data_IF_331606181088
#
_entry.id   IF_331606181088
#
_cell.length_a   1.000
_cell.length_b   1.000
_cell.length_c   1.000
_cell.angle_alpha   90.00
_cell.angle_beta   90.00
_cell.angle_gamma   90.00
#
_symmetry.space_group_name_H-M   'P 1'
#
loop_
_entity.id
_entity.type
_entity.pdbx_description
1 polymer ?
#
# COMPACT_ATOMS: atom_id res chain seq x y z
N UNK A 1 34.83 13.54 26.95
CA UNK A 1 34.15 12.94 25.57
C UNK A 1 33.29 13.24 24.93
N UNK A 2 32.63 13.64 23.78
CA UNK A 2 31.25 13.95 24.00
C UNK A 2 30.42 12.99 24.22
N UNK A 3 29.45 13.13 24.83
CA UNK A 3 28.46 12.11 25.11
C UNK A 3 27.23 12.73 23.73
N UNK A 4 27.49 11.67 22.19
CA UNK A 4 27.06 11.59 21.43
C UNK A 4 25.45 11.72 21.64
N UNK A 5 24.21 12.73 22.51
CA UNK A 5 23.10 12.21 21.88
C UNK A 5 22.80 11.77 20.75
N UNK A 6 22.51 10.51 20.80
CA UNK A 6 22.08 10.00 19.20
C UNK A 6 20.44 10.31 19.49
N UNK A 7 20.08 11.22 18.44
CA UNK A 7 19.02 11.68 18.00
C UNK A 7 18.52 10.93 17.50
N UNK A 8 17.46 10.17 18.06
CA UNK A 8 16.47 9.42 17.56
C UNK A 8 15.68 10.17 16.30
N UNK A 9 15.85 9.86 15.51
CA UNK A 9 15.32 10.86 13.73
C UNK A 9 14.45 9.53 13.64
N UNK A 10 13.25 10.01 12.65
CA UNK A 10 12.37 9.38 12.38
C UNK A 10 12.79 8.45 11.06
N UNK A 11 12.82 7.12 10.95
CA UNK A 11 13.09 6.20 9.94
C UNK A 11 12.55 7.08 8.38
N UNK A 12 11.37 7.13 8.68
CA UNK A 12 10.44 7.28 7.21
C UNK A 12 10.83 8.62 6.75
N UNK A 13 10.82 9.61 7.99
CA UNK A 13 11.32 11.12 7.09
C UNK A 13 11.80 11.19 6.88
N UNK A 14 13.65 10.42 6.87
CA UNK A 14 14.93 10.75 6.23
C UNK A 14 14.99 10.22 4.93
N UNK A 15 14.18 9.56 4.48
CA UNK A 15 14.08 8.91 3.58
C UNK A 15 13.76 9.57 2.30
N UNK A 16 14.75 9.69 1.18
CA UNK A 16 14.68 10.46 -0.42
C UNK A 16 13.71 10.32 -0.53
N UNK A 17 12.55 11.21 -1.54
CA UNK A 17 11.67 10.93 -1.97
C UNK A 17 12.00 10.88 -3.57
N UNK A 18 12.23 10.18 -4.20
CA UNK A 18 12.49 9.94 -6.03
C UNK A 18 11.05 10.50 -6.38
N UNK A 19 11.43 11.89 -7.47
CA UNK A 19 10.61 12.04 -8.15
C UNK A 19 10.54 12.13 -9.82
N UNK A 20 9.69 11.28 -10.43
CA UNK A 20 9.44 11.22 -11.85
C UNK A 20 9.53 12.72 -12.52
N UNK A 21 10.24 12.97 -13.61
CA UNK A 21 10.18 13.96 -14.42
C UNK A 21 9.23 14.87 -14.78
N UNK A 22 8.11 13.83 -14.90
CA UNK A 22 6.73 14.53 -15.29
C UNK A 22 6.04 14.93 -14.41
N UNK A 23 6.40 15.12 -12.51
CA UNK A 23 5.99 15.50 -11.81
C UNK A 23 6.44 16.89 -10.97
N UNK A 24 6.67 17.88 -11.06
CA UNK A 24 7.21 19.49 -10.77
C UNK A 24 6.52 19.66 -9.32
N UNK A 25 7.19 20.24 -8.70
CA UNK A 25 7.24 20.51 -7.35
C UNK A 25 7.81 22.33 -7.23
N UNK A 26 6.67 22.79 -6.43
CA UNK A 26 6.66 24.15 -6.22
C UNK A 26 6.72 24.34 -4.79
N UNK A 27 8.21 25.34 -4.13
CA UNK A 27 7.66 25.27 -2.50
C UNK A 27 7.39 26.77 -2.79
N UNK A 28 5.90 27.28 -2.25
CA UNK A 28 5.41 28.37 -2.47
C UNK A 28 6.11 28.97 -0.94
N UNK A 29 6.24 29.66 -0.29
CA UNK A 29 6.68 30.91 0.54
C UNK A 29 5.11 30.98 0.56
N UNK A 30 4.30 30.96 1.71
CA UNK A 30 2.89 31.51 2.21
C UNK A 30 3.26 33.04 2.45
N UNK A 31 3.08 34.48 2.04
CA UNK A 31 3.06 35.47 3.25
C UNK A 31 1.85 35.47 3.58
N UNK A 32 1.95 35.56 5.03
CA UNK A 32 0.92 35.28 5.66
C UNK A 32 0.17 36.67 5.92
N UNK A 33 -1.09 36.66 5.09
CA UNK A 33 -2.12 37.64 5.00
C UNK A 33 -3.55 36.95 5.64
N UNK A 34 -2.78 36.60 7.20
CA UNK A 34 -4.50 36.37 7.76
C UNK A 34 -3.73 36.74 9.21
N UNK A 35 -4.68 37.44 10.05
CA UNK A 35 -4.93 37.53 11.53
C UNK A 35 -5.68 35.92 11.86
N UNK A 36 -4.42 35.89 12.77
CA UNK A 36 -5.33 34.59 13.83
C UNK A 36 -5.39 35.19 14.96
N UNK A 37 -6.64 35.16 15.83
CA UNK A 37 -6.97 35.45 17.40
C UNK A 37 -6.25 34.50 17.66
N UNK A 38 -5.27 34.97 18.90
CA UNK A 38 -4.45 34.45 19.22
C UNK A 38 -2.42 34.73 18.13
N UNK A 39 -2.59 35.59 18.12
CA UNK A 39 -0.94 36.44 18.21
C UNK A 39 0.19 35.90 17.77
N UNK A 40 0.27 34.96 16.78
CA UNK A 40 0.84 33.91 15.83
C UNK A 40 1.04 33.74 14.27
N UNK A 41 1.32 34.89 13.40
CA UNK A 41 1.46 34.42 12.22
C UNK A 41 2.01 33.11 11.78
N UNK A 42 1.55 31.93 11.57
CA UNK A 42 2.86 31.16 11.52
C UNK A 42 2.72 30.75 9.43
N UNK A 43 4.11 31.85 9.59
CA UNK A 43 4.22 31.27 7.80
C UNK A 43 4.12 30.08 7.57
N UNK A 44 3.79 29.39 7.44
CA UNK A 44 3.70 27.92 6.40
C UNK A 44 3.93 27.70 5.23
N UNK A 45 5.55 27.28 4.89
CA UNK A 45 5.70 27.20 3.57
C UNK A 45 4.17 26.25 3.08
N UNK A 46 4.25 26.76 1.83
CA UNK A 46 3.43 25.33 1.12
C UNK A 46 3.75 24.60 -0.07
N UNK A 47 4.02 23.59 -0.30
CA UNK A 47 4.32 22.57 -1.06
C UNK A 47 3.11 22.52 -2.31
N UNK A 48 3.41 22.43 -3.53
CA UNK A 48 2.45 22.39 -4.80
C UNK A 48 3.05 21.24 -5.44
N UNK A 49 2.09 19.94 -5.56
CA UNK A 49 2.43 19.12 -6.15
C UNK A 49 2.01 19.25 -7.73
N UNK A 50 2.20 19.29 -9.08
CA UNK A 50 1.66 19.11 -9.69
C UNK A 50 2.69 18.20 -10.37
N UNK A 51 1.51 17.12 -10.87
CA UNK A 51 1.65 15.76 -12.03
C UNK A 51 0.25 16.11 -13.15
N UNK A 52 0.53 15.36 -14.24
CA UNK A 52 -0.01 14.87 -15.41
C UNK A 52 -1.82 14.58 -14.77
N UNK A 53 -2.28 14.25 -13.80
CA UNK A 53 -3.42 13.78 -13.04
C UNK A 53 -3.93 15.11 -12.05
N UNK A 54 -3.29 16.28 -12.07
CA UNK A 54 -3.70 17.38 -11.55
C UNK A 54 -2.56 18.11 -10.41
N UNK A 55 -3.26 18.79 -9.91
CA UNK A 55 -2.42 19.72 -8.76
C UNK A 55 -2.65 19.27 -7.17
N UNK A 56 -1.73 19.12 -6.50
CA UNK A 56 -1.75 18.83 -5.17
C UNK A 56 -1.18 20.34 -4.03
N UNK A 57 -2.01 20.68 -3.18
CA UNK A 57 -1.07 21.80 -1.94
C UNK A 57 -1.44 21.27 -1.19
N UNK A 58 -0.19 20.88 -0.49
CA UNK A 58 0.36 20.65 0.82
C UNK A 58 1.24 21.72 1.94
N UNK A 59 -0.18 21.86 3.23
CA UNK A 59 0.73 22.86 3.94
C UNK A 59 1.68 22.47 4.72
N UNK A 60 3.41 22.37 5.16
CA UNK A 60 4.41 22.45 5.46
C UNK A 60 4.24 23.15 6.85
N UNK A 61 4.63 22.77 8.38
CA UNK A 61 4.97 23.52 9.43
C UNK A 61 6.28 23.69 9.30
N UNK A 62 5.99 24.96 10.75
CA UNK A 62 7.27 25.76 10.59
C UNK A 62 8.29 24.78 11.80
N UNK A 63 9.37 24.47 11.03
CA UNK A 63 10.86 23.77 11.34
C UNK A 63 10.64 22.88 10.47
N UNK A 64 10.20 22.49 9.65
CA UNK A 64 10.71 21.73 8.33
C UNK A 64 10.84 22.62 7.39
N UNK A 65 11.78 22.19 6.68
CA UNK A 65 12.49 22.42 5.43
C UNK A 65 12.55 21.17 4.28
N UNK A 66 12.22 21.81 3.06
CA UNK A 66 12.17 21.09 2.29
C UNK A 66 12.90 20.98 1.12
N UNK A 67 13.80 20.46 0.58
CA UNK A 67 15.38 20.97 -0.47
C UNK A 67 14.85 19.50 -1.63
N UNK A 68 15.30 20.25 -2.91
CA UNK A 68 15.08 19.67 -3.87
C UNK A 68 16.48 19.64 -4.61
N UNK A 69 16.68 18.65 -4.77
CA UNK A 69 18.53 18.29 -5.28
C UNK A 69 18.08 16.68 -6.03
N UNK A 70 19.63 17.45 -7.37
CA UNK A 70 19.49 16.70 -8.75
C UNK A 70 19.87 14.98 -8.36
N UNK A 71 19.04 14.44 -9.02
CA UNK A 71 19.47 12.82 -8.09
C UNK A 71 20.44 12.01 -8.85
N UNK A 72 20.62 10.90 -8.84
CA UNK A 72 22.06 10.78 -9.26
C UNK A 72 21.99 10.31 -10.79
N UNK A 73 20.63 10.18 -11.38
CA UNK A 73 20.12 9.61 -12.99
C UNK A 73 19.87 10.74 -13.54
N UNK A 74 20.13 11.68 -14.51
CA UNK A 74 19.88 12.45 -15.53
C UNK A 74 18.70 12.12 -15.09
N UNK A 75 17.52 13.66 -15.41
CA UNK A 75 16.47 13.47 -14.99
C UNK A 75 15.36 13.21 -14.03
N UNK A 76 15.97 12.58 -13.26
CA UNK A 76 15.26 11.95 -11.11
C UNK A 76 15.57 13.14 -10.80
N UNK A 77 14.58 13.79 -10.18
CA UNK A 77 14.91 15.08 -9.07
C UNK A 77 14.62 14.14 -7.73
N UNK A 78 15.02 14.49 -6.50
CA UNK A 78 14.86 14.21 -4.87
C UNK A 78 14.76 15.16 -3.86
N UNK A 79 13.40 14.88 -3.52
CA UNK A 79 12.84 15.48 -2.77
C UNK A 79 12.95 15.08 -1.20
N UNK A 80 13.88 15.87 -0.37
CA UNK A 80 14.28 15.81 0.87
C UNK A 80 13.53 16.69 2.00
N UNK A 81 12.91 15.84 2.96
CA UNK A 81 12.59 16.90 3.86
C UNK A 81 13.33 17.00 5.06
N UNK A 82 14.06 17.86 5.36
CA UNK A 82 14.92 18.22 6.77
C UNK A 82 13.99 18.60 7.58
N UNK A 83 14.72 18.72 9.06
CA UNK A 83 14.23 19.79 10.19
C UNK A 83 15.40 20.85 10.60
N UNK A 84 14.87 21.82 10.21
CA UNK A 84 15.72 23.11 10.44
C UNK A 84 15.81 23.11 12.22
N UNK A 85 17.14 22.41 12.17
CA UNK A 85 17.95 22.98 13.76
C UNK A 85 18.33 24.01 14.08
N UNK A 86 17.97 24.93 13.45
CA UNK A 86 17.92 26.55 13.98
C UNK A 86 16.58 26.53 14.96
N UNK A 87 15.86 26.32 14.17
CA UNK A 87 14.30 27.09 14.66
C UNK A 87 14.24 25.65 16.03
N UNK A 88 14.83 24.37 15.59
CA UNK A 88 14.33 23.37 16.55
C UNK A 88 15.61 23.11 17.78
N UNK A 89 16.22 23.97 17.47
CA UNK A 89 17.48 23.77 19.30
C UNK A 89 16.06 24.80 20.17
N UNK A 90 15.63 26.07 19.52
CA UNK A 90 15.41 27.64 20.22
C UNK A 90 13.45 27.12 20.86
N UNK A 91 12.77 25.72 20.48
CA UNK A 91 11.81 24.97 20.13
C UNK A 91 11.69 24.73 22.14
N UNK A 92 10.61 24.73 22.22
CA UNK A 92 9.83 23.57 23.54
C UNK A 92 10.21 22.44 23.65
N UNK A 93 10.38 21.70 24.48
CA UNK A 93 10.22 19.89 24.19
C UNK A 93 9.12 19.45 24.06
N UNK A 94 8.06 19.83 23.92
CA UNK A 94 6.74 19.44 23.51
C UNK A 94 6.93 19.73 22.22
N UNK A 95 7.14 21.14 21.46
CA UNK A 95 7.04 21.76 20.15
C UNK A 95 7.95 20.52 19.40
N UNK A 96 9.31 20.43 19.70
CA UNK A 96 9.99 19.55 19.38
C UNK A 96 9.84 18.09 18.90
N UNK A 97 8.70 18.02 20.31
CA UNK A 97 8.04 16.24 19.47
C UNK A 97 7.02 16.36 18.90
N UNK A 98 6.53 17.56 18.65
CA UNK A 98 5.21 17.76 17.31
C UNK A 98 6.03 17.91 16.38
N UNK A 99 6.97 18.14 16.18
CA UNK A 99 8.15 18.65 14.55
C UNK A 99 8.71 16.92 14.24
N UNK A 100 8.98 16.51 14.90
CA UNK A 100 9.48 15.08 15.09
C UNK A 100 8.20 14.15 13.96
N UNK A 101 7.18 14.29 15.32
CA UNK A 101 6.18 13.59 14.42
C UNK A 101 5.30 13.86 13.21
N UNK A 102 5.63 15.51 12.72
CA UNK A 102 4.75 15.82 11.45
C UNK A 102 6.14 15.56 10.39
N UNK A 103 7.57 15.52 10.93
CA UNK A 103 8.79 15.29 9.75
C UNK A 103 7.85 14.01 9.20
N UNK A 104 8.05 12.60 9.91
CA UNK A 104 7.40 11.52 9.30
C UNK A 104 5.83 11.66 8.64
N UNK A 105 5.13 12.34 9.33
CA UNK A 105 3.80 12.66 8.65
C UNK A 105 3.71 13.07 6.99
N UNK A 106 4.60 14.65 6.55
CA UNK A 106 4.53 14.58 5.76
C UNK A 106 5.64 14.38 5.05
N UNK A 107 6.07 13.47 5.14
CA UNK A 107 7.12 12.90 3.94
C UNK A 107 6.61 12.04 3.91
N UNK A 108 5.69 10.63 4.76
CA UNK A 108 4.65 10.01 3.93
C UNK A 108 3.63 10.01 2.83
N UNK A 109 2.93 11.75 3.45
CA UNK A 109 1.54 12.70 2.50
C UNK A 109 2.52 13.14 1.40
N UNK A 110 3.73 13.47 1.13
CA UNK A 110 4.48 13.98 -0.09
C UNK A 110 4.59 12.67 -0.85
N UNK A 111 5.45 11.56 -0.47
CA UNK A 111 5.88 10.53 -1.54
C UNK A 111 4.19 10.01 -2.17
N UNK A 112 3.35 9.97 -1.09
CA UNK A 112 2.01 9.72 -1.72
C UNK A 112 1.65 10.71 -2.83
N UNK A 113 1.76 11.99 -2.93
CA UNK A 113 1.16 13.22 -3.80
C UNK A 113 2.53 12.95 -5.21
N UNK A 114 3.39 12.29 -4.89
CA UNK A 114 4.49 12.26 -6.08
C UNK A 114 4.16 10.50 -6.63
N UNK A 115 4.15 9.89 -6.19
CA UNK A 115 3.24 7.95 -6.66
C UNK A 115 2.35 8.65 -7.79
N UNK A 116 1.30 9.58 -7.07
CA UNK A 116 -0.09 9.72 -7.98
C UNK A 116 -1.16 8.08 -8.19
N UNK A 117 -2.44 8.48 -8.55
CA UNK A 117 -3.19 8.05 -9.19
C UNK A 117 -3.27 6.66 -8.37
N UNK A 118 -4.51 7.11 -7.23
CA UNK A 118 -4.60 5.75 -6.33
C UNK A 118 -6.13 5.60 -7.12
N UNK A 119 -5.81 3.73 -6.68
CA UNK A 119 -7.35 3.26 -6.80
C UNK A 119 -7.39 2.47 -5.44
N UNK A 120 -8.37 2.17 -5.67
CA UNK A 120 -9.27 1.43 -3.79
C UNK A 120 -9.80 0.97 -4.48
N UNK A 121 -9.95 -1.04 -4.40
CA UNK A 121 -11.13 -1.65 -5.40
C UNK A 121 -12.10 -1.73 -4.33
N UNK A 122 -13.22 -2.12 -4.21
CA UNK A 122 -14.61 -2.41 -3.33
C UNK A 122 -15.08 -3.39 -3.54
N UNK A 123 -15.27 -4.00 -2.60
CA UNK A 123 -15.91 -5.61 -3.18
C UNK A 123 -17.38 -5.83 -2.43
N UNK A 124 -18.43 -6.08 -2.54
CA UNK A 124 -19.60 -6.63 -2.13
C UNK A 124 -19.91 -7.98 -2.09
N UNK A 125 -19.74 -8.35 -0.49
CA UNK A 125 -20.17 -9.73 -0.59
C UNK A 125 -21.56 -9.79 0.23
N UNK A 126 -22.38 -11.04 -0.68
CA UNK A 126 -23.97 -11.01 -0.02
C UNK A 126 -24.84 -11.15 -1.10
N UNK A 127 -25.96 -12.02 -0.77
CA UNK A 127 -26.91 -11.94 -2.16
C UNK A 127 -27.46 -11.01 -2.11
N UNK A 128 -27.80 -10.52 -3.47
CA UNK A 128 -28.72 -9.21 -4.07
C UNK A 128 -27.76 -7.81 -3.95
N UNK A 129 -26.54 -7.96 -3.31
CA UNK A 129 -25.78 -7.12 -2.86
C UNK A 129 -25.02 -6.65 -4.71
N UNK A 130 -25.42 -5.08 -5.07
CA UNK A 130 -24.95 -5.07 -5.89
C UNK A 130 -25.01 -2.99 -6.12
N UNK A 131 -23.80 -2.43 -6.77
CA UNK A 131 -23.54 -1.21 -7.06
C UNK A 131 -23.51 -0.74 -8.42
N UNK A 132 -24.65 0.31 -8.44
CA UNK A 132 -24.47 0.93 -10.17
C UNK A 132 -23.96 2.34 -9.90
N UNK A 133 -22.92 2.63 -10.69
CA UNK A 133 -22.23 4.28 -10.79
C UNK A 133 -23.61 5.40 -11.53
N UNK A 134 -24.20 6.06 -10.73
CA UNK A 134 -24.93 6.78 -11.96
C UNK A 134 -24.12 8.43 -12.35
N UNK A 135 -24.59 9.21 -12.94
CA UNK A 135 -23.01 10.58 -13.51
C UNK A 135 -22.47 10.91 -11.90
N UNK A 136 -23.28 11.23 -11.26
CA UNK A 136 -22.60 11.94 -10.23
C UNK A 136 -22.48 11.19 -8.71
N UNK A 137 -23.01 10.13 -8.14
CA UNK A 137 -23.49 9.47 -7.61
C UNK A 137 -23.23 8.00 -7.80
N UNK A 138 -22.71 7.52 -6.74
CA UNK A 138 -22.92 5.72 -6.47
C UNK A 138 -24.41 5.13 -5.55
N UNK A 139 -25.18 4.48 -6.57
CA UNK A 139 -26.21 3.93 -6.36
C UNK A 139 -25.92 1.91 -5.82
N UNK A 140 -26.30 1.99 -4.04
CA UNK A 140 -25.77 0.61 -3.62
C UNK A 140 -27.50 0.20 -2.75
N UNK A 141 -27.06 -0.80 -3.60
CA UNK A 141 -28.13 -1.94 -3.11
C UNK A 141 -27.78 -2.98 -1.76
N UNK A 142 -27.85 -2.92 -0.74
CA UNK A 142 -26.88 -3.51 0.31
C UNK A 142 -27.80 -4.55 1.15
N UNK A 143 -29.36 -4.36 1.12
CA UNK A 143 -30.07 -5.17 1.93
C UNK A 143 -31.27 -3.86 2.60
N UNK A 144 -31.08 -2.87 2.23
CA UNK A 144 -31.96 -1.52 2.60
C UNK A 144 -33.54 -1.98 1.90
N UNK A 145 -34.25 -1.03 2.28
CA UNK A 145 -35.58 -1.55 1.51
C UNK A 145 -35.26 -0.14 0.42
N UNK A 146 -34.80 0.67 0.40
CA UNK A 146 -34.35 1.70 -0.61
C UNK A 146 -32.81 1.67 -1.14
N UNK A 147 -32.87 1.75 -2.31
CA UNK A 147 -31.18 2.19 -2.64
C UNK A 147 -30.35 3.09 -2.15
N UNK A 148 -29.58 2.81 -1.76
CA UNK A 148 -28.26 4.50 -1.40
C UNK A 148 -27.57 5.17 -2.20
N UNK A 149 -27.85 6.28 -2.31
CA UNK A 149 -27.35 6.86 -3.00
C UNK A 149 -26.49 7.82 -2.32
N UNK A 150 -25.28 7.91 -3.06
CA UNK A 150 -24.33 8.44 -2.47
C UNK A 150 -23.44 9.40 -3.42
N UNK A 151 -23.19 10.84 -3.50
CA UNK A 151 -22.60 11.49 -4.06
C UNK A 151 -20.80 11.54 -4.41
N UNK A 152 -20.08 11.40 -5.46
CA UNK A 152 -19.27 11.29 -5.40
C UNK A 152 -18.05 12.83 -5.25
N UNK A 153 -17.42 13.01 -4.00
CA UNK A 153 -16.52 14.19 -3.74
C UNK A 153 -15.40 14.24 -4.91
N UNK A 154 -15.45 15.69 -5.23
CA UNK A 154 -14.50 16.07 -5.88
C UNK A 154 -13.20 15.54 -6.28
N UNK A 155 -12.65 15.12 -7.55
CA UNK A 155 -11.41 14.51 -7.23
C UNK A 155 -11.41 13.18 -7.87
N UNK A 156 -12.98 12.61 -7.25
CA UNK A 156 -13.17 11.50 -6.82
C UNK A 156 -13.65 10.46 -8.41
N UNK A 157 -13.45 9.31 -8.89
CA UNK A 157 -14.19 8.64 -10.08
C UNK A 157 -14.25 7.32 -9.58
N UNK A 158 -15.21 6.91 -9.59
CA UNK A 158 -15.68 5.60 -9.42
C UNK A 158 -16.33 4.89 -11.47
N UNK A 159 -15.85 3.70 -10.60
CA UNK A 159 -16.01 2.84 -12.04
C UNK A 159 -16.44 1.53 -11.47
N UNK A 160 -17.28 1.05 -11.98
CA UNK A 160 -18.24 -0.39 -11.69
C UNK A 160 -17.96 -1.77 -12.60
N UNK A 161 -16.55 -2.19 -12.67
CA UNK A 161 -16.86 -3.35 -14.00
C UNK A 161 -17.11 -4.04 -13.61
N UNK A 162 -17.55 -4.89 -12.05
CA UNK A 162 -18.56 -5.98 -11.95
C UNK A 162 -19.47 -5.10 -11.07
N UNK A 163 -21.02 -5.43 -10.85
CA UNK A 163 -21.95 -5.04 -9.78
C UNK A 163 -21.37 -5.41 -8.61
N UNK A 164 -20.80 -6.01 -8.59
CA UNK A 164 -20.14 -6.32 -7.27
C UNK A 164 -18.88 -6.36 -6.55
N UNK A 165 -18.35 -5.19 -7.65
CA UNK A 165 -17.27 -4.32 -7.28
C UNK A 165 -16.72 -3.05 -7.74
N UNK A 166 -16.55 -2.21 -7.11
CA UNK A 166 -16.61 -0.89 -7.13
C UNK A 166 -14.89 -0.40 -7.10
N UNK A 167 -14.45 0.58 -8.08
CA UNK A 167 -13.19 0.55 -8.22
C UNK A 167 -12.88 2.18 -7.99
N UNK A 168 -12.64 2.93 -6.56
CA UNK A 168 -12.72 4.20 -7.00
C UNK A 168 -11.44 4.90 -7.03
N UNK A 169 -10.84 5.67 -8.51
CA UNK A 169 -9.79 6.26 -8.36
C UNK A 169 -9.82 7.82 -8.17
N UNK A 170 -8.82 8.27 -8.06
CA UNK A 170 -8.77 9.49 -7.93
C UNK A 170 -6.96 9.98 -7.90
N UNK A 171 -6.74 11.46 -7.56
CA UNK A 171 -5.80 12.24 -7.59
C UNK A 171 -5.08 12.48 -6.01
N UNK A 172 -6.29 12.67 -5.09
CA UNK A 172 -5.46 12.71 -3.36
C UNK A 172 -6.65 11.40 -2.76
N UNK A 173 -5.75 10.96 -2.58
CA UNK A 173 -5.52 9.24 -1.57
C UNK A 173 -6.61 9.56 -0.58
N UNK A 174 -6.24 10.55 0.16
CA UNK A 174 -7.06 10.81 1.75
C UNK A 174 -8.67 11.08 1.25
N UNK A 175 -8.86 11.71 0.14
CA UNK A 175 -9.69 11.47 -0.33
C UNK A 175 -10.95 10.68 -0.85
N UNK A 176 -9.81 9.92 -1.52
CA UNK A 176 -10.19 8.61 -2.01
C UNK A 176 -10.85 7.70 -0.85
N UNK A 177 -9.66 7.69 0.00
CA UNK A 177 -9.64 6.59 1.27
C UNK A 177 -11.44 6.98 2.20
N UNK A 178 -11.19 8.10 2.39
CA UNK A 178 -12.58 8.57 2.66
C UNK A 178 -13.74 8.67 2.94
N UNK A 179 -13.84 8.29 1.20
CA UNK A 179 -15.05 7.79 0.74
C UNK A 179 -15.11 6.48 0.33
N UNK A 180 -14.18 5.60 0.08
CA UNK A 180 -14.25 4.36 0.03
C UNK A 180 -14.71 3.78 1.85
N UNK A 181 -14.33 4.55 2.97
CA UNK A 181 -14.77 4.03 4.35
C UNK A 181 -16.10 4.46 4.60
N UNK A 182 -16.53 5.69 3.57
CA UNK A 182 -17.94 6.40 3.92
C UNK A 182 -18.84 5.37 2.99
N UNK A 183 -18.75 4.62 2.08
CA UNK A 183 -19.13 3.68 1.79
C UNK A 183 -19.23 2.04 2.39
N UNK A 184 -18.10 2.02 2.72
CA UNK A 184 -18.04 0.73 4.07
C UNK A 184 -18.82 0.70 5.09
N UNK A 185 -19.21 1.97 5.81
CA UNK A 185 -19.97 2.42 6.94
C UNK A 185 -21.38 1.88 6.77
N UNK A 186 -22.01 2.12 5.89
CA UNK A 186 -23.42 1.28 5.60
C UNK A 186 -23.48 -0.31 6.43
N UNK A 187 -22.63 -1.12 5.74
CA UNK A 187 -22.20 -2.64 5.84
C UNK A 187 -20.96 -2.68 5.50
N UNK A 188 -20.79 -2.47 7.21
CA UNK A 188 -19.56 -3.34 7.65
C UNK A 188 -19.39 -4.89 7.08
N UNK A 189 -18.27 -5.93 7.32
CA UNK A 189 -18.12 -7.47 7.26
C UNK A 189 -18.57 -7.28 8.19
N UNK A 190 -19.20 -8.51 8.59
CA UNK A 190 -19.80 -9.42 9.43
C UNK A 190 -19.05 -10.48 9.53
N UNK A 191 -18.63 -10.92 11.00
CA UNK A 191 -17.36 -11.86 11.26
C UNK A 191 -18.18 -13.46 11.06
N UNK A 192 -19.01 -13.47 10.89
CA UNK A 192 -19.05 -14.99 10.69
C UNK A 192 -19.47 -15.47 9.20
N UNK A 193 -20.33 -14.93 8.14
CA UNK A 193 -20.50 -14.43 7.14
C UNK A 193 -19.98 -14.07 6.14
N UNK A 194 -19.22 -13.16 6.60
CA UNK A 194 -18.34 -12.33 5.64
C UNK A 194 -19.06 -11.45 4.99
N UNK A 195 -20.44 -11.31 5.09
CA UNK A 195 -21.82 -10.56 4.04
C UNK A 195 -20.81 -8.85 4.49
N UNK A 196 -20.80 -8.10 3.65
CA UNK A 196 -20.59 -6.59 4.17
C UNK A 196 -19.46 -6.50 2.81
N UNK A 197 -19.38 -4.81 3.11
CA UNK A 197 -18.41 -4.17 1.52
C UNK A 197 -16.95 -4.23 2.82
N UNK A 198 -16.27 -4.40 1.76
CA UNK A 198 -14.57 -4.52 1.69
C UNK A 198 -14.17 -3.86 1.18
N UNK A 199 -13.03 -3.43 2.12
CA UNK A 199 -12.35 -1.89 1.36
C UNK A 199 -10.80 -2.94 1.03
N UNK A 200 -10.39 -2.28 -0.13
CA UNK A 200 -9.27 -3.17 -0.46
C UNK A 200 -8.57 -4.97 -0.57
N UNK A 201 -8.06 -5.51 -0.99
CA UNK A 201 -7.90 -6.86 -0.88
C UNK A 201 -8.20 -7.56 -0.07
N UNK A 202 -8.73 -7.24 1.30
CA UNK A 202 -8.78 -7.25 2.67
C UNK A 202 -10.18 -8.47 2.86
N UNK A 203 -10.43 -9.66 1.45
CA UNK A 203 -11.61 -10.85 1.79
C UNK A 203 -10.73 -11.95 1.87
N UNK A 204 -9.39 -12.27 2.16
CA UNK A 204 -8.96 -13.29 2.61
C UNK A 204 -9.21 -12.89 4.42
N UNK A 205 -9.60 -13.36 4.88
CA UNK A 205 -10.08 -13.49 6.27
C UNK A 205 -8.31 -14.34 6.54
N UNK A 206 -8.12 -13.95 8.09
CA UNK A 206 -6.64 -13.71 8.36
C UNK A 206 -5.74 -15.34 7.93
N UNK A 207 -6.21 -16.28 7.95
CA UNK A 207 -5.98 -17.35 7.05
C UNK A 207 -5.30 -17.25 5.72
N UNK A 208 -6.14 -16.48 4.99
CA UNK A 208 -5.82 -16.18 3.58
C UNK A 208 -4.63 -14.66 3.00
N UNK A 209 -4.84 -14.09 4.26
CA UNK A 209 -3.94 -13.00 4.18
C UNK A 209 -2.29 -13.24 4.00
N UNK A 210 -1.87 -14.01 4.99
CA UNK A 210 -1.04 -15.15 4.90
C UNK A 210 -0.53 -15.93 4.23
N UNK A 211 -1.46 -16.56 3.46
CA UNK A 211 -1.47 -16.78 1.92
C UNK A 211 -0.93 -16.14 0.99
N UNK A 212 -1.59 -15.30 0.89
CA UNK A 212 -1.73 -13.96 -0.47
C UNK A 212 -0.10 -13.47 -0.39
N UNK A 213 0.71 -13.29 1.05
CA UNK A 213 1.65 -12.94 1.24
C UNK A 213 2.49 -14.32 0.89
N UNK A 214 2.62 -15.62 1.41
CA UNK A 214 2.98 -16.99 0.78
C UNK A 214 3.55 -16.93 -0.72
N UNK A 215 2.09 -16.86 -1.40
CA UNK A 215 2.04 -16.51 -2.85
C UNK A 215 3.17 -15.50 -3.83
N UNK A 216 2.90 -14.30 -2.83
CA UNK A 216 3.88 -12.98 -3.42
C UNK A 216 5.43 -13.78 -3.24
N UNK A 217 5.80 -14.64 -2.37
CA UNK A 217 6.95 -14.94 -1.93
C UNK A 217 7.70 -16.15 -3.11
N UNK A 218 6.70 -16.69 -3.49
CA UNK A 218 6.61 -18.06 -4.06
C UNK A 218 6.83 -17.19 -5.63
N UNK A 219 6.29 -16.30 -6.47
CA UNK A 219 6.80 -15.75 -7.79
C UNK A 219 7.91 -15.08 -7.82
N UNK A 220 8.01 -14.37 -6.49
CA UNK A 220 9.69 -13.88 -6.21
C UNK A 220 10.97 -15.14 -6.81
N UNK A 221 10.01 -16.32 -6.01
CA UNK A 221 11.61 -17.37 -6.30
C UNK A 221 11.56 -17.86 -7.64
N UNK A 222 10.52 -17.32 -8.50
CA UNK A 222 10.49 -17.90 -9.85
C UNK A 222 10.90 -16.97 -10.69
N UNK A 223 11.42 -16.19 -10.41
CA UNK A 223 12.08 -14.65 -11.03
C UNK A 223 14.20 -15.13 -11.00
N UNK A 224 14.56 -15.74 -10.27
CA UNK A 224 15.96 -15.74 -9.43
C UNK A 224 16.89 -16.77 -9.99
N UNK A 225 16.48 -17.38 -11.49
CA UNK A 225 17.60 -18.29 -12.07
C UNK A 225 18.61 -17.93 -12.85
N UNK A 226 19.19 -16.54 -12.60
CA UNK A 226 20.72 -16.14 -12.95
C UNK A 226 21.71 -16.52 -12.69
N UNK A 227 21.91 -17.00 -13.53
CA UNK A 227 23.88 -18.72 -13.62
C UNK A 227 24.51 -17.56 -12.56
N UNK A 228 25.17 -17.55 -11.31
CA UNK A 228 26.34 -17.28 -10.91
C UNK A 228 27.31 -18.67 -10.94
N UNK A 229 27.87 -18.47 -11.58
CA UNK A 229 29.31 -19.02 -11.59
C UNK A 229 30.32 -18.30 -10.72
N UNK A 230 30.79 -19.35 -9.63
CA UNK A 230 31.64 -18.82 -8.80
C UNK A 230 32.12 -20.07 -7.92
N UNK A 231 33.13 -21.06 -8.09
CA UNK A 231 34.25 -21.11 -7.28
C UNK A 231 33.76 -21.39 -5.44
N UNK A 232 34.23 -23.16 -5.43
CA UNK A 232 34.61 -23.33 -3.96
C UNK A 232 33.43 -23.76 -3.34
N UNK A 233 32.82 -24.73 -3.02
CA UNK A 233 32.10 -25.75 -2.32
C UNK A 233 31.09 -26.92 -2.96
N UNK A 234 31.55 -27.93 -3.43
CA UNK A 234 30.43 -28.35 -4.41
C UNK A 234 29.86 -29.74 -3.90
N UNK A 235 30.00 -30.06 -2.50
CA UNK A 235 29.12 -31.36 -1.98
C UNK A 235 28.32 -31.08 -1.28
N UNK A 236 28.31 -30.10 -0.24
CA UNK A 236 27.00 -29.65 0.39
C UNK A 236 25.71 -28.86 0.14
N UNK A 237 26.20 -28.29 -0.75
CA UNK A 237 25.01 -27.46 -1.58
C UNK A 237 23.94 -28.38 -2.50
N UNK A 238 24.48 -29.11 -3.28
CA UNK A 238 23.75 -30.28 -3.52
C UNK A 238 22.78 -31.12 -3.45
N UNK A 239 23.10 -31.69 -2.08
CA UNK A 239 22.07 -32.48 -1.25
C UNK A 239 20.75 -31.19 -0.77
N UNK A 240 21.09 -29.80 -0.60
CA UNK A 240 19.91 -29.02 -0.51
C UNK A 240 19.21 -28.34 -1.11
N UNK A 241 19.92 -28.31 -2.37
CA UNK A 241 18.87 -28.12 -3.78
C UNK A 241 18.05 -28.78 -4.56
N UNK A 242 18.42 -30.66 -3.98
CA UNK A 242 18.28 -31.77 -4.77
C UNK A 242 17.00 -31.84 -3.86
N UNK A 243 16.50 -31.96 -2.83
CA UNK A 243 15.28 -31.90 -1.67
C UNK A 243 14.65 -31.00 -1.69
N UNK A 244 15.21 -29.58 -1.64
CA UNK A 244 14.36 -28.50 -2.19
C UNK A 244 13.16 -28.57 -3.27
N UNK A 245 13.98 -28.97 -4.73
CA UNK A 245 13.43 -28.98 -5.91
C UNK A 245 12.62 -30.13 -6.12
N UNK A 246 12.83 -31.51 -5.47
CA UNK A 246 12.40 -32.69 -5.54
C UNK A 246 10.94 -32.44 -4.42
N UNK A 247 10.77 -31.57 -2.96
CA UNK A 247 9.51 -30.90 -2.56
C UNK A 247 8.79 -29.69 -3.48
N UNK A 248 9.41 -29.09 -4.23
CA UNK A 248 8.88 -28.42 -4.79
C UNK A 248 8.04 -28.45 -6.64
N UNK A 249 8.56 -29.47 -6.94
CA UNK A 249 8.38 -30.44 -8.03
C UNK A 249 7.47 -31.74 -7.69
N UNK A 250 7.20 -31.82 -6.97
CA UNK A 250 5.76 -32.88 -5.45
C UNK A 250 4.80 -31.80 -5.53
N UNK A 251 5.39 -30.93 -4.86
CA UNK A 251 3.84 -29.54 -4.45
C UNK A 251 3.16 -29.20 -5.74
N UNK A 252 3.87 -29.06 -6.92
CA UNK A 252 3.52 -28.27 -8.05
C UNK A 252 2.60 -29.55 -8.42
N UNK A 253 3.07 -31.15 -8.62
CA UNK A 253 2.42 -32.14 -9.05
C UNK A 253 1.43 -32.14 -8.26
N UNK A 254 1.15 -32.00 -6.89
CA UNK A 254 -0.07 -32.37 -6.28
C UNK A 254 -1.12 -31.15 -6.63
N UNK A 255 -0.69 -29.71 -6.26
CA UNK A 255 -1.59 -28.62 -6.78
C UNK A 255 -2.02 -29.03 -8.38
N UNK A 256 -1.37 -29.29 -9.12
CA UNK A 256 -2.09 -29.80 -10.83
C UNK A 256 -2.97 -30.77 -10.74
N UNK A 257 -2.64 -31.93 -10.02
CA UNK A 257 -3.43 -33.01 -9.57
C UNK A 257 -4.86 -32.56 -8.85
N UNK A 258 -4.72 -31.31 -8.43
CA UNK A 258 -6.11 -31.22 -7.32
C UNK A 258 -6.78 -30.14 -8.52
N UNK A 259 -6.03 -29.54 -9.34
CA UNK A 259 -6.34 -27.95 -10.51
C UNK A 259 -7.03 -29.19 -11.64
N UNK A 260 -6.84 -30.49 -11.59
CA UNK A 260 -7.94 -30.97 -13.18
C UNK A 260 -8.79 -32.13 -12.54
N UNK A 261 -8.57 -32.61 -10.85
CA UNK A 261 -9.65 -33.38 -10.26
C UNK A 261 -11.22 -32.82 -10.35
N UNK A 262 -11.55 -32.91 -11.35
CA UNK A 262 -13.74 -32.95 -10.87
C UNK A 262 -14.01 -33.63 -9.75
N UNK A 263 -15.17 -33.28 -9.56
CA UNK A 263 -15.60 -33.46 -7.57
C UNK A 263 -15.81 -35.24 -7.50
N UNK A 264 -15.51 -35.90 -8.39
CA UNK A 264 -15.77 -37.71 -7.99
C UNK A 264 -14.92 -38.57 -7.76
N UNK A 265 -13.35 -37.75 -7.70
CA UNK A 265 -12.36 -38.90 -7.35
C UNK A 265 -11.36 -38.83 -6.26
N UNK A 266 -11.85 -37.66 -5.52
CA UNK A 266 -10.83 -37.27 -4.53
C UNK A 266 -10.22 -38.04 -3.64
N UNK A 267 -10.95 -39.06 -3.00
CA UNK A 267 -11.01 -40.14 -2.16
C UNK A 267 -9.78 -41.36 -2.31
N UNK A 268 -9.70 -41.43 -4.27
CA UNK A 268 -8.93 -42.15 -4.81
C UNK A 268 -7.29 -41.84 -4.55
N UNK A 269 -7.42 -40.25 -5.43
CA UNK A 269 -6.42 -39.55 -5.31
C UNK A 269 -5.27 -39.47 -3.94
N UNK A 270 -5.87 -39.24 -2.80
CA UNK A 270 -5.35 -39.46 -1.30
C UNK A 270 -4.63 -40.57 -1.08
N UNK A 271 -5.36 -41.63 -1.49
CA UNK A 271 -5.10 -43.04 -1.33
C UNK A 271 -3.22 -43.51 -1.83
N UNK A 272 -3.56 -43.05 -2.91
CA UNK A 272 -2.34 -43.04 -3.99
C UNK A 272 -1.28 -41.82 -3.80
N UNK A 273 -1.27 -40.77 -3.23
CA UNK A 273 -0.11 -39.94 -2.48
C UNK A 273 0.26 -40.66 -1.48
N UNK A 274 -0.46 -41.18 -0.20
CA UNK A 274 -0.18 -41.34 0.71
C UNK A 274 0.96 -42.62 0.57
N UNK A 275 0.68 -43.41 -0.44
CA UNK A 275 1.37 -44.79 -0.39
C UNK A 275 2.98 -44.34 -1.19
N UNK A 276 2.29 -43.31 -1.78
CA UNK A 276 3.93 -42.88 -2.62
C UNK A 276 5.23 -41.67 -1.57
N UNK A 277 4.16 -41.37 -0.73
CA UNK A 277 4.97 -40.66 0.19
C UNK A 277 5.76 -41.99 0.94
N UNK A 278 5.14 -42.58 1.44
CA UNK A 278 5.67 -43.80 2.17
C UNK A 278 6.60 -44.34 1.77
N UNK A 279 7.17 -44.97 0.08
CA UNK A 279 7.60 -45.70 -0.15
C UNK A 279 8.92 -45.04 -0.14
N UNK A 280 8.70 -43.50 -0.77
CA UNK A 280 9.85 -42.26 -0.68
C UNK A 280 10.36 -42.21 0.36
N UNK A 281 9.88 -41.92 1.32
CA UNK A 281 10.63 -42.14 2.54
C UNK A 281 11.32 -43.00 3.27
N UNK A 282 11.41 -44.23 2.62
CA UNK A 282 12.14 -45.76 2.60
C UNK A 282 13.11 -45.42 2.26
N UNK A 283 13.33 -44.94 1.70
CA UNK A 283 14.85 -44.83 0.39
C UNK A 283 15.56 -43.38 0.18
N UNK A 284 15.12 -42.68 1.84
CA UNK A 284 16.38 -41.27 2.06
C UNK A 284 16.51 -41.98 3.18
#
# INVERSE_FOLDING_TARGET
>A
MLSAVIRRWSHVGRQPITVEPSVAIQIIPQKGTGQIAFGKTAVSNMVRVTGPLGSLDFPIHRGLKVSLEAGVIPDESVLKVAVDDTEFSKMSKYCKKFVKAMWGTTTSTLRQYVEGGYQVPLRLVGVGYKASVEKNSVSLKVGYTHPVLLPIPDGVTAATPISTRIILSGTNYHKVTQFAAKIRSYRKPEPYNGKGIFVGAGILGAVGSILAKLLSYQELVLFGTETISLSGNLTRISLFTGVLLANLCMWYAFTLALATASSATIAGSISLASNFLTTVMFWV
#
